data_IF_259438354575
#
_entry.id   IF_259438354575
#
_cell.length_a   1.000
_cell.length_b   1.000
_cell.length_c   1.000
_cell.angle_alpha   90.00
_cell.angle_beta   90.00
_cell.angle_gamma   90.00
#
_symmetry.space_group_name_H-M   'P 1'
#
loop_
_entity.id
_entity.type
_entity.pdbx_description
1 polymer ?
#
# COMPACT_ATOMS: atom_id res chain seq x y z
N UNK A 1 -4.40 -21.65 6.84
CA UNK A 1 -3.08 -21.31 6.21
C UNK A 1 -2.25 -22.56 7.30
N UNK A 2 -1.48 -22.51 6.40
CA UNK A 2 -0.57 -23.97 6.72
C UNK A 2 0.69 -23.02 7.89
N UNK A 3 0.78 -23.57 9.47
CA UNK A 3 1.67 -22.00 10.27
C UNK A 3 2.64 -22.60 9.64
N UNK A 4 3.94 -21.68 9.01
CA UNK A 4 5.07 -22.27 9.09
C UNK A 4 5.83 -21.82 10.21
N UNK A 5 6.89 -21.94 10.27
CA UNK A 5 7.99 -22.64 11.68
C UNK A 5 8.14 -21.07 11.83
N UNK A 6 7.86 -20.40 13.15
CA UNK A 6 7.38 -19.12 13.49
C UNK A 6 8.85 -18.53 13.37
N UNK A 7 10.21 -19.48 13.31
CA UNK A 7 11.20 -18.56 13.80
C UNK A 7 11.58 -18.43 12.21
N UNK A 8 11.26 -18.65 11.33
CA UNK A 8 11.96 -18.35 9.51
C UNK A 8 11.62 -16.73 9.53
N UNK A 9 10.30 -16.86 10.29
CA UNK A 9 9.18 -15.16 10.13
C UNK A 9 10.13 -14.60 11.08
N UNK A 10 10.39 -14.66 12.25
CA UNK A 10 11.30 -14.10 13.08
C UNK A 10 12.43 -13.64 12.85
N UNK A 11 13.61 -14.25 12.19
CA UNK A 11 14.69 -13.74 11.02
C UNK A 11 14.29 -12.65 10.03
N UNK A 12 12.91 -12.81 10.07
CA UNK A 12 12.57 -11.52 8.79
C UNK A 12 12.85 -10.44 9.13
N UNK A 13 11.86 -10.33 10.63
CA UNK A 13 11.17 -9.15 11.46
C UNK A 13 13.16 -8.63 12.21
N UNK A 14 14.03 -9.41 12.75
CA UNK A 14 14.94 -9.18 13.35
C UNK A 14 15.90 -7.83 12.77
N UNK A 15 16.37 -6.96 13.32
CA UNK A 15 17.34 -5.65 12.80
C UNK A 15 16.39 -4.90 11.47
N UNK A 16 15.05 -5.35 11.34
CA UNK A 16 14.73 -5.13 9.49
C UNK A 16 13.35 -4.22 9.61
N UNK A 17 13.68 -3.07 9.31
CA UNK A 17 12.24 -2.03 8.79
C UNK A 17 11.78 -2.04 7.66
N UNK A 18 12.30 -3.06 7.09
CA UNK A 18 12.18 -2.74 5.50
C UNK A 18 12.06 -1.95 4.81
N UNK A 19 12.32 -0.79 5.40
CA UNK A 19 12.50 0.71 4.43
C UNK A 19 13.91 0.53 3.40
N UNK A 20 14.21 1.40 2.44
CA UNK A 20 14.75 1.60 1.25
C UNK A 20 16.22 1.22 2.33
N UNK A 21 16.47 1.61 3.28
CA UNK A 21 18.11 2.08 3.59
C UNK A 21 18.31 0.59 4.24
N UNK A 22 17.95 -0.67 4.46
CA UNK A 22 17.66 -2.27 5.00
C UNK A 22 18.57 -2.98 3.94
N UNK A 23 19.00 -3.92 4.05
CA UNK A 23 19.79 -4.63 3.42
C UNK A 23 18.66 -5.16 2.04
N UNK A 24 19.04 -4.88 0.97
CA UNK A 24 18.18 -5.51 -0.46
C UNK A 24 17.64 -6.68 -0.28
N UNK A 25 18.55 -7.69 0.59
CA UNK A 25 17.87 -8.95 0.60
C UNK A 25 17.12 -9.25 1.11
N UNK A 26 16.37 -7.86 2.23
CA UNK A 26 15.46 -8.16 3.19
C UNK A 26 13.82 -8.03 2.22
N UNK A 27 14.10 -7.47 1.36
CA UNK A 27 12.75 -6.63 0.70
C UNK A 27 12.14 -7.67 -0.17
N UNK A 28 13.60 -8.08 -0.81
CA UNK A 28 13.21 -9.45 -1.32
C UNK A 28 12.96 -10.95 -0.95
N UNK A 29 13.50 -10.80 -0.12
CA UNK A 29 12.57 -12.23 0.77
C UNK A 29 11.44 -12.07 1.26
N UNK A 30 11.07 -10.25 1.46
CA UNK A 30 9.34 -10.11 1.64
C UNK A 30 8.87 -10.63 0.76
N UNK A 31 9.32 -10.20 -0.51
CA UNK A 31 8.08 -10.55 -1.88
C UNK A 31 8.26 -11.64 -2.19
N UNK A 32 9.21 -12.61 -2.17
CA UNK A 32 9.48 -13.97 -2.33
C UNK A 32 8.31 -14.87 -1.49
N UNK A 33 8.17 -14.41 -0.15
CA UNK A 33 7.30 -14.93 0.94
C UNK A 33 6.09 -14.31 0.93
N UNK A 34 5.53 -13.52 0.64
CA UNK A 34 4.47 -13.07 0.04
C UNK A 34 3.54 -13.83 -1.27
N UNK A 35 4.66 -14.00 -2.54
CA UNK A 35 4.35 -14.74 -3.81
C UNK A 35 3.80 -15.68 -3.52
N UNK A 36 5.01 -16.38 -2.80
CA UNK A 36 4.76 -18.00 -2.18
C UNK A 36 3.67 -18.20 -1.16
N UNK A 37 3.07 -17.23 -0.07
CA UNK A 37 1.73 -17.61 0.66
C UNK A 37 0.51 -16.76 -0.80
N UNK A 38 0.40 -16.44 -1.71
CA UNK A 38 -0.55 -16.20 -2.48
C UNK A 38 -0.66 -17.21 -3.88
N UNK A 39 0.15 -17.68 -4.22
CA UNK A 39 0.64 -19.28 -4.97
C UNK A 39 0.01 -20.45 -4.02
N UNK A 40 0.06 -20.41 -2.60
CA UNK A 40 -0.54 -21.75 -2.11
C UNK A 40 -1.69 -21.38 -1.73
N UNK A 41 -2.05 -20.12 -1.49
CA UNK A 41 -3.65 -19.68 -1.53
C UNK A 41 -4.26 -19.96 -2.63
N UNK A 42 -3.96 -19.91 -3.86
CA UNK A 42 -4.86 -20.16 -4.98
C UNK A 42 -4.73 -21.69 -5.53
N UNK A 43 -4.13 -22.63 -5.08
CA UNK A 43 -3.57 -23.98 -4.60
C UNK A 43 -4.34 -24.40 -3.48
N UNK A 44 -4.53 -23.94 -2.78
CA UNK A 44 -6.05 -24.10 -1.90
C UNK A 44 -7.11 -23.95 -2.42
N UNK A 45 -7.27 -22.60 -2.57
CA UNK A 45 -8.79 -22.18 -3.95
C UNK A 45 -9.09 -23.12 -4.47
N UNK A 46 -8.17 -23.54 -5.17
CA UNK A 46 -8.35 -24.82 -6.67
C UNK A 46 -8.90 -26.26 -5.55
N UNK A 47 -8.01 -26.72 -4.84
CA UNK A 47 -8.58 -27.65 -4.19
C UNK A 47 -9.87 -28.00 -3.44
N UNK A 48 -9.87 -26.86 -2.42
CA UNK A 48 -11.44 -26.49 -1.73
C UNK A 48 -12.26 -26.24 -2.98
N UNK A 49 -12.35 -25.70 -3.81
CA UNK A 49 -13.19 -25.65 -4.81
C UNK A 49 -13.66 -27.11 -5.47
N UNK A 50 -12.55 -27.79 -5.72
CA UNK A 50 -12.93 -29.36 -6.20
C UNK A 50 -13.71 -30.01 -5.42
N UNK A 51 -13.06 -30.08 -3.95
CA UNK A 51 -14.04 -30.64 -2.76
C UNK A 51 -15.53 -30.76 -2.63
N UNK A 52 -15.77 -29.04 -2.61
CA UNK A 52 -17.21 -28.08 -2.71
C UNK A 52 -17.78 -28.52 -3.40
N UNK A 53 -17.66 -28.87 -5.20
CA UNK A 53 -18.53 -28.36 -5.98
C UNK A 53 -18.08 -29.87 -6.75
N UNK A 54 -18.04 -30.99 -6.24
CA UNK A 54 -17.70 -32.29 -6.70
C UNK A 54 -18.83 -32.49 -8.55
N UNK A 55 -18.29 -32.81 -9.76
CA UNK A 55 -18.89 -32.72 -10.79
C UNK A 55 -19.83 -31.85 -11.43
N UNK A 56 -19.45 -30.19 -10.99
CA UNK A 56 -20.03 -28.72 -11.70
C UNK A 56 -19.22 -28.30 -12.67
N UNK A 57 -20.23 -28.77 -13.91
CA UNK A 57 -19.15 -28.54 -15.55
C UNK A 57 -19.39 -27.24 -15.33
N UNK A 58 -20.10 -26.23 -14.60
CA UNK A 58 -19.68 -24.70 -14.79
C UNK A 58 -18.65 -24.22 -14.36
N UNK A 59 -17.61 -24.70 -13.10
CA UNK A 59 -16.65 -24.64 -13.02
C UNK A 59 -15.02 -24.79 -13.82
N UNK A 60 -15.59 -25.89 -14.92
CA UNK A 60 -14.83 -26.10 -16.18
C UNK A 60 -13.64 -25.42 -16.61
N UNK A 61 -13.94 -24.01 -16.60
CA UNK A 61 -13.43 -22.50 -17.11
C UNK A 61 -12.52 -22.13 -15.66
N UNK A 62 -12.69 -22.40 -14.66
CA UNK A 62 -12.24 -22.33 -13.80
C UNK A 62 -11.02 -22.74 -12.95
N UNK A 63 -11.29 -24.47 -13.70
CA UNK A 63 -10.40 -25.28 -13.03
C UNK A 63 -9.37 -25.34 -14.17
N UNK A 64 -9.99 -24.99 -15.62
CA UNK A 64 -8.42 -24.89 -16.28
C UNK A 64 -8.11 -23.91 -16.21
N UNK A 65 -8.03 -22.66 -15.96
CA UNK A 65 -7.39 -21.03 -16.00
C UNK A 65 -6.41 -21.57 -15.15
N UNK A 66 -6.87 -21.82 -13.55
CA UNK A 66 -6.04 -21.82 -12.47
C UNK A 66 -5.01 -22.70 -12.42
N UNK A 67 -5.41 -24.33 -13.48
CA UNK A 67 -4.27 -25.19 -13.29
C UNK A 67 -3.20 -24.48 -14.39
N UNK A 68 -3.53 -23.30 -15.61
CA UNK A 68 -2.99 -22.62 -16.46
C UNK A 68 -2.01 -21.83 -15.63
N UNK A 69 -2.55 -20.91 -14.84
CA UNK A 69 -2.04 -19.66 -14.03
C UNK A 69 -0.80 -20.84 -13.19
N UNK A 70 -1.30 -21.67 -12.56
CA UNK A 70 0.17 -22.60 -11.43
C UNK A 70 0.98 -22.78 -12.38
N UNK A 71 0.78 -23.33 -13.87
CA UNK A 71 2.02 -23.83 -14.66
C UNK A 71 2.51 -22.91 -15.26
N UNK A 72 2.12 -21.55 -15.18
CA UNK A 72 2.84 -20.38 -15.97
C UNK A 72 4.62 -20.64 -15.10
N UNK A 73 5.28 -19.94 -16.00
CA UNK A 73 6.48 -19.36 -15.48
C UNK A 73 6.36 -18.69 -14.40
N UNK A 74 7.36 -18.45 -13.43
CA UNK A 74 7.14 -18.10 -11.71
C UNK A 74 6.72 -16.53 -12.14
N UNK A 75 7.47 -15.46 -13.08
CA UNK A 75 7.72 -14.23 -13.64
C UNK A 75 6.40 -14.03 -13.79
N UNK A 76 5.81 -15.01 -14.97
CA UNK A 76 4.57 -14.16 -15.28
C UNK A 76 2.99 -14.30 -14.70
N UNK A 77 3.51 -15.56 -13.46
CA UNK A 77 2.60 -16.00 -12.67
C UNK A 77 2.53 -14.77 -11.10
N UNK A 78 3.79 -14.63 -11.14
CA UNK A 78 3.72 -13.28 -9.89
C UNK A 78 3.06 -11.69 -10.67
N UNK A 79 3.43 -11.62 -11.50
CA UNK A 79 2.65 -10.76 -12.29
C UNK A 79 1.34 -10.40 -12.12
N UNK A 80 0.49 -11.43 -12.60
CA UNK A 80 -0.33 -12.22 -12.41
C UNK A 80 -1.62 -12.17 -11.01
N UNK A 81 -0.73 -12.59 -10.40
CA UNK A 81 -0.95 -13.44 -8.75
C UNK A 81 -1.05 -12.01 -7.94
N UNK A 82 0.16 -10.50 -8.25
CA UNK A 82 0.49 -9.38 -7.41
C UNK A 82 -0.70 -8.57 -7.98
N UNK A 83 -1.60 -8.71 -9.06
CA UNK A 83 -2.08 -7.36 -10.03
C UNK A 83 -3.23 -7.17 -8.40
N UNK A 84 -3.69 -5.91 -8.15
CA UNK A 84 -4.72 -5.41 -7.23
C UNK A 84 -6.22 -6.15 -7.25
N UNK A 85 -6.93 -6.82 -8.70
CA UNK A 85 -7.72 -6.86 -8.65
C UNK A 85 -7.69 -8.64 -8.83
N UNK A 86 -6.77 -9.24 -9.29
CA UNK A 86 -6.69 -10.69 -8.58
C UNK A 86 -6.86 -10.98 -6.94
N UNK A 87 -5.77 -10.27 -6.97
CA UNK A 87 -5.82 -10.29 -4.46
C UNK A 87 -6.99 -9.58 -4.32
N UNK A 88 -8.03 -8.78 -4.94
CA UNK A 88 -9.58 -8.50 -4.51
C UNK A 88 -10.19 -9.80 -4.41
N UNK A 89 -10.45 -10.24 -5.79
CA UNK A 89 -10.86 -11.65 -5.97
C UNK A 89 -10.24 -12.88 -5.55
N UNK A 90 -8.97 -12.85 -5.31
CA UNK A 90 -8.58 -14.30 -4.49
C UNK A 90 -8.60 -14.04 -3.02
N UNK A 91 -9.05 -12.99 -2.05
CA UNK A 91 -9.54 -12.52 -0.80
C UNK A 91 -10.92 -12.82 -0.83
N UNK A 92 -11.76 -12.25 -1.45
CA UNK A 92 -13.45 -12.58 -1.45
C UNK A 92 -13.72 -13.91 -1.78
N UNK A 93 -12.83 -14.90 -2.69
CA UNK A 93 -13.19 -16.11 -2.87
C UNK A 93 -13.06 -17.00 -1.46
N UNK A 94 -11.77 -16.81 -0.77
CA UNK A 94 -11.31 -17.32 0.30
C UNK A 94 -12.07 -17.21 1.46
N UNK A 95 -12.34 -15.85 1.33
CA UNK A 95 -13.86 -15.80 2.64
C UNK A 95 -14.88 -16.00 2.38
N UNK A 96 -15.34 -16.77 1.45
CA UNK A 96 -16.90 -17.40 0.84
C UNK A 96 -16.15 -18.35 0.99
N UNK A 97 -15.00 -19.15 0.83
CA UNK A 97 -14.90 -20.55 1.47
C UNK A 97 -14.83 -20.98 2.71
N UNK A 98 -14.03 -19.97 3.22
CA UNK A 98 -13.90 -20.39 4.85
C UNK A 98 -15.72 -20.02 5.43
N UNK A 99 -16.70 -19.05 4.74
CA UNK A 99 -18.01 -19.13 5.18
C UNK A 99 -18.85 -20.37 4.95
N UNK A 100 -18.65 -20.58 3.58
CA UNK A 100 -19.03 -22.47 3.23
C UNK A 100 -18.54 -23.33 4.36
N UNK A 101 -17.20 -23.10 4.61
CA UNK A 101 -16.81 -24.52 5.43
C UNK A 101 -17.67 -24.46 6.61
N UNK A 102 -17.54 -23.31 7.16
CA UNK A 102 -18.53 -23.10 8.82
C UNK A 102 -19.97 -23.12 8.29
N UNK A 103 -20.60 -23.82 7.66
CA UNK A 103 -21.90 -24.16 7.10
C UNK A 103 -22.73 -23.07 6.57
N UNK A 104 -22.51 -21.85 6.28
CA UNK A 104 -22.50 -20.62 6.06
C UNK A 104 -23.81 -21.11 4.66
N UNK A 105 -24.42 -21.70 3.97
CA UNK A 105 -25.34 -22.34 2.94
C UNK A 105 -25.00 -20.93 2.26
N UNK A 106 -26.32 -19.79 2.29
CA UNK A 106 -26.00 -18.66 1.20
C UNK A 106 -24.80 -18.14 0.42
N UNK A 107 -23.39 -18.36 1.21
CA UNK A 107 -22.36 -18.13 0.83
C UNK A 107 -21.89 -18.72 -0.52
N UNK A 108 -22.49 -20.43 -0.52
CA UNK A 108 -22.24 -20.89 -1.25
C UNK A 108 -22.38 -20.70 -3.06
N UNK A 109 -23.78 -19.89 -3.33
CA UNK A 109 -24.19 -19.58 -4.62
C UNK A 109 -23.28 -18.31 -5.17
N UNK A 110 -22.84 -17.55 -4.07
CA UNK A 110 -21.99 -16.52 -4.08
C UNK A 110 -20.46 -16.79 -4.99
N UNK A 111 -19.97 -17.79 -3.72
CA UNK A 111 -18.66 -18.21 -4.02
C UNK A 111 -18.62 -19.19 -5.38
N UNK A 112 -19.85 -19.97 -5.60
CA UNK A 112 -19.64 -20.45 -7.43
C UNK A 112 -19.64 -19.72 -8.49
N UNK A 113 -20.57 -18.51 -8.49
CA UNK A 113 -20.65 -17.79 -9.26
C UNK A 113 -18.86 -16.53 -9.41
N UNK A 114 -18.26 -16.68 -7.93
CA UNK A 114 -16.97 -15.83 -8.01
C UNK A 114 -15.93 -16.37 -8.86
N UNK A 115 -15.70 -18.54 -8.49
CA UNK A 115 -15.54 -18.95 -8.96
C UNK A 115 -15.24 -18.74 -10.64
N UNK A 116 -16.25 -18.87 -11.31
CA UNK A 116 -16.88 -19.05 -12.30
C UNK A 116 -16.48 -17.80 -13.34
N UNK A 117 -16.80 -16.63 -12.39
CA UNK A 117 -15.41 -15.11 -12.91
C UNK A 117 -14.44 -15.30 -13.18
N UNK A 118 -13.45 -16.13 -12.57
CA UNK A 118 -11.88 -16.24 -12.86
C UNK A 118 -11.63 -16.20 -14.49
N UNK A 119 -11.88 -16.95 -15.46
CA UNK A 119 -11.39 -16.76 -16.54
C UNK A 119 -11.90 -15.32 -17.33
N UNK A 120 -12.62 -14.42 -17.06
CA UNK A 120 -13.04 -13.27 -17.44
C UNK A 120 -12.11 -12.30 -16.63
N UNK A 121 -12.15 -12.58 -15.42
CA UNK A 121 -10.48 -11.58 -14.84
C UNK A 121 -9.58 -11.89 -15.21
N UNK A 122 -8.79 -13.21 -15.88
CA UNK A 122 -8.04 -13.04 -16.43
C UNK A 122 -7.38 -12.87 -17.92
N UNK A 123 -8.66 -12.69 -18.82
CA UNK A 123 -8.94 -12.08 -19.35
C UNK A 123 -9.01 -10.80 -19.96
N UNK A 124 -9.42 -9.59 -18.58
CA UNK A 124 -9.09 -8.26 -18.47
C UNK A 124 -7.65 -7.87 -17.79
N UNK A 125 -7.57 -8.67 -16.92
CA UNK A 125 -5.90 -8.51 -16.36
C UNK A 125 -4.69 -8.24 -18.22
N UNK A 126 -4.91 -9.49 -19.18
CA UNK A 126 -4.02 -9.82 -19.75
C UNK A 126 -4.02 -8.71 -20.92
N UNK A 127 -5.04 -9.07 -21.01
CA UNK A 127 -5.57 -6.66 -21.57
C UNK A 127 -5.10 -5.39 -21.29
N UNK A 128 -5.43 -5.55 -20.57
CA UNK A 128 -4.66 -4.20 -19.26
C UNK A 128 -3.08 -4.57 -19.41
N UNK A 129 -2.76 -5.55 -18.99
CA UNK A 129 -1.19 -5.80 -19.52
C UNK A 129 -0.33 -5.48 -20.66
N UNK A 130 -1.20 -6.17 -21.33
CA UNK A 130 -0.99 -5.96 -23.02
C UNK A 130 -0.46 -4.02 -23.25
N UNK A 131 -1.96 -3.51 -23.14
CA UNK A 131 -2.03 -2.08 -23.09
C UNK A 131 -0.64 -1.37 -22.66
N UNK A 132 0.08 -1.66 -21.46
CA UNK A 132 1.10 -1.26 -20.75
C UNK A 132 2.43 -1.75 -20.82
N UNK A 133 2.32 -3.10 -21.93
CA UNK A 133 4.02 -3.58 -21.88
C UNK A 133 5.05 -3.07 -21.88
N UNK A 134 4.96 -1.52 -22.44
CA UNK A 134 5.95 -0.56 -22.91
C UNK A 134 6.47 0.07 -21.97
N UNK A 135 5.75 0.32 -20.58
CA UNK A 135 6.13 1.23 -19.77
C UNK A 135 6.49 0.19 -18.62
N UNK A 136 7.98 0.67 -18.24
CA UNK A 136 8.98 -0.06 -16.75
C UNK A 136 7.93 0.92 -15.57
N UNK A 137 6.74 1.41 -15.95
CA UNK A 137 6.41 2.34 -15.35
C UNK A 137 4.53 1.89 -14.67
N UNK A 138 4.07 2.03 -13.23
CA UNK A 138 2.42 1.69 -13.20
C UNK A 138 2.03 2.85 -14.18
N UNK A 139 0.48 2.12 -15.00
CA UNK A 139 -0.77 2.44 -15.05
C UNK A 139 -0.73 3.93 -14.26
N UNK A 140 -0.83 5.04 -15.07
CA UNK A 140 -1.86 5.95 -14.48
C UNK A 140 -3.42 6.02 -15.02
N UNK A 141 -4.22 5.95 -14.65
CA UNK A 141 -5.88 5.79 -15.24
C UNK A 141 -6.52 6.71 -13.90
N UNK A 142 -7.90 6.81 -14.76
CA UNK A 142 -8.75 7.46 -14.37
C UNK A 142 -9.87 7.10 -14.28
N UNK A 143 -10.74 7.09 -15.27
CA UNK A 143 -12.33 5.71 -15.14
C UNK A 143 -12.26 4.22 -15.34
N UNK A 144 -10.90 4.43 -16.69
CA UNK A 144 -10.49 2.74 -17.04
C UNK A 144 -10.18 1.97 -15.81
N UNK A 145 -10.74 1.86 -14.58
CA UNK A 145 -10.26 1.30 -13.67
C UNK A 145 -11.23 -0.58 -13.61
N UNK A 146 -10.40 -1.63 -13.30
CA UNK A 146 -10.98 -2.74 -12.91
C UNK A 146 -12.87 -2.96 -11.99
N UNK A 147 -13.49 -2.89 -12.52
CA UNK A 147 -14.84 -2.79 -11.77
C UNK A 147 -14.19 -3.96 -10.39
N UNK A 148 -13.45 -4.78 -9.95
CA UNK A 148 -12.98 -5.03 -8.62
C UNK A 148 -12.29 -4.07 -7.76
N UNK A 149 -11.77 -3.96 -8.06
CA UNK A 149 -10.51 -2.37 -7.57
C UNK A 149 -11.76 -1.20 -7.18
N UNK A 150 -12.77 -0.21 -8.40
CA UNK A 150 -13.70 0.28 -8.08
C UNK A 150 -14.40 0.29 -6.95
N UNK A 151 -15.02 -1.32 -6.91
CA UNK A 151 -15.94 -1.80 -6.12
C UNK A 151 -15.00 -1.80 -4.19
N UNK A 152 -14.16 -1.47 -4.36
CA UNK A 152 -12.77 -1.15 -2.70
C UNK A 152 -12.93 0.29 -2.77
N UNK A 153 -12.94 0.87 -3.68
CA UNK A 153 -12.22 2.05 -3.25
C UNK A 153 -13.32 3.39 -1.82
N UNK A 154 -14.39 2.97 -2.04
CA UNK A 154 -15.43 3.22 -0.80
C UNK A 154 -14.43 2.82 0.69
N UNK A 155 -14.49 3.72 1.63
CA UNK A 155 -14.82 5.41 1.71
C UNK A 155 -14.23 6.31 0.87
N UNK A 156 -12.77 6.04 0.35
CA UNK A 156 -11.85 7.00 0.24
C UNK A 156 -12.51 7.65 -1.12
N UNK A 157 -12.85 6.76 -2.38
CA UNK A 157 -13.62 7.56 -3.39
C UNK A 157 -14.66 6.77 -3.68
N UNK A 158 -15.96 7.15 -4.65
CA UNK A 158 -16.88 7.01 -4.96
C UNK A 158 -16.73 7.12 -6.49
N UNK A 159 -16.49 6.31 -7.40
CA UNK A 159 -17.25 6.62 -9.10
C UNK A 159 -18.22 7.18 -9.01
N UNK A 160 -18.51 8.58 -10.20
CA UNK A 160 -20.22 8.95 -10.23
C UNK A 160 -20.58 7.68 -11.07
N UNK A 161 -21.56 7.39 -10.80
CA UNK A 161 -22.66 6.76 -11.80
C UNK A 161 -23.13 7.26 -13.00
N UNK A 162 -22.87 8.57 -12.63
CA UNK A 162 -23.77 9.34 -14.11
C UNK A 162 -22.40 10.05 -15.18
N UNK A 163 -23.30 9.56 -16.27
CA UNK A 163 -22.29 9.89 -17.73
C UNK A 163 -21.72 11.25 -17.57
N UNK A 164 -22.64 11.96 -17.33
CA UNK A 164 -22.58 13.37 -17.33
C UNK A 164 -21.77 14.16 -16.65
N UNK A 165 -21.76 13.62 -15.17
CA UNK A 165 -20.46 14.18 -14.12
C UNK A 165 -19.17 13.71 -14.77
N UNK A 166 -19.19 11.87 -14.94
CA UNK A 166 -17.91 11.24 -15.63
C UNK A 166 -17.40 12.66 -16.65
N UNK A 167 -17.78 12.80 -17.90
CA UNK A 167 -17.42 13.41 -18.94
C UNK A 167 -16.96 14.93 -18.44
N UNK A 168 -17.91 15.46 -17.23
CA UNK A 168 -16.83 16.89 -16.91
C UNK A 168 -15.82 16.60 -16.18
N UNK A 169 -16.09 15.59 -15.60
CA UNK A 169 -14.61 15.45 -14.60
C UNK A 169 -13.66 14.97 -15.58
N UNK A 170 -14.03 14.12 -16.54
CA UNK A 170 -12.67 13.95 -17.62
C UNK A 170 -12.63 15.24 -18.07
N UNK A 171 -13.05 16.51 -18.11
CA UNK A 171 -12.60 17.99 -18.46
C UNK A 171 -11.85 18.74 -17.66
N UNK A 172 -11.95 18.02 -15.98
CA UNK A 172 -11.51 18.92 -14.65
C UNK A 172 -10.31 18.28 -14.47
N UNK A 173 -9.78 19.35 -14.09
CA UNK A 173 -8.08 18.96 -13.41
C UNK A 173 -6.99 19.21 -14.64
N UNK A 174 -5.88 18.36 -14.82
CA UNK A 174 -4.72 18.03 -15.60
C UNK A 174 -5.53 17.35 -16.18
N UNK A 175 -4.83 17.12 -17.21
CA UNK A 175 -5.06 15.80 -18.45
C UNK A 175 -4.58 14.59 -18.15
N UNK A 176 -4.70 13.49 -18.21
CA UNK A 176 -4.68 11.92 -18.12
C UNK A 176 -2.93 12.16 -18.15
N UNK A 177 -2.84 12.55 -19.60
CA UNK A 177 -1.19 12.52 -20.29
C UNK A 177 -0.43 13.53 -19.35
N UNK A 178 -0.69 14.55 -19.30
CA UNK A 178 0.08 15.74 -18.46
C UNK A 178 0.14 15.18 -17.29
N UNK A 179 -0.69 14.44 -16.25
CA UNK A 179 -0.95 13.94 -14.66
C UNK A 179 0.49 12.75 -14.70
N UNK A 180 0.35 12.25 -15.74
CA UNK A 180 1.13 11.01 -16.23
C UNK A 180 2.38 11.55 -16.18
N UNK A 181 2.70 12.19 -17.04
CA UNK A 181 4.24 12.73 -17.21
C UNK A 181 4.80 13.71 -15.93
N UNK A 182 3.78 14.53 -15.29
CA UNK A 182 4.31 15.02 -13.70
C UNK A 182 4.60 13.73 -12.78
N UNK A 183 3.93 12.65 -13.01
CA UNK A 183 4.12 11.96 -12.42
C UNK A 183 5.69 11.00 -12.35
N UNK A 184 5.99 10.96 -13.98
CA UNK A 184 6.96 10.35 -14.29
C UNK A 184 7.77 10.84 -14.20
N UNK A 185 7.99 12.27 -13.88
CA UNK A 185 9.06 12.87 -13.27
C UNK A 185 9.17 13.52 -11.97
N UNK A 186 8.35 13.08 -11.30
CA UNK A 186 8.26 13.03 -10.00
C UNK A 186 8.99 11.50 -9.40
N UNK A 187 8.71 10.73 -10.12
CA UNK A 187 9.26 8.56 -10.44
C UNK A 187 11.04 8.97 -10.67
N UNK A 188 11.14 9.68 -11.39
CA UNK A 188 12.48 9.79 -12.19
C UNK A 188 13.75 10.62 -10.87
N UNK A 189 12.66 11.94 -10.32
CA UNK A 189 13.57 12.17 -9.46
C UNK A 189 13.98 11.72 -7.92
N UNK A 190 12.41 10.97 -7.29
CA UNK A 190 12.82 10.23 -6.64
C UNK A 190 13.93 8.80 -6.70
N UNK A 191 13.99 8.30 -7.99
CA UNK A 191 14.94 7.54 -8.06
C UNK A 191 16.52 8.10 -8.13
N UNK A 192 16.78 9.48 -8.24
CA UNK A 192 17.59 10.14 -8.50
C UNK A 192 18.26 10.63 -6.51
N UNK A 193 17.25 10.55 -5.91
CA UNK A 193 17.06 11.28 -4.63
C UNK A 193 17.37 10.15 -3.69
N UNK A 194 16.67 8.31 -4.24
CA UNK A 194 16.57 7.21 -2.76
C UNK A 194 16.41 6.49 -3.67
N UNK A 195 17.38 5.99 -4.88
CA UNK A 195 17.02 4.56 -5.67
C UNK A 195 16.07 3.73 -5.24
N UNK A 196 16.72 3.41 -3.79
CA UNK A 196 15.68 2.09 -3.12
C UNK A 196 14.60 2.22 -3.05
N UNK A 197 14.00 3.94 -2.80
CA UNK A 197 12.93 3.56 -2.84
C UNK A 197 12.08 3.72 -3.81
N UNK A 198 12.51 4.02 -5.36
CA UNK A 198 12.27 3.72 -5.90
C UNK A 198 12.31 2.53 -6.92
N UNK A 199 13.29 1.90 -6.46
CA UNK A 199 12.64 0.23 -6.66
C UNK A 199 11.74 -0.26 -6.01
N UNK A 200 11.48 -0.19 -4.92
CA UNK A 200 10.51 -0.47 -3.98
C UNK A 200 9.17 -0.04 -4.57
N UNK A 201 9.04 0.68 -5.41
CA UNK A 201 7.80 1.65 -5.69
C UNK A 201 7.17 0.87 -7.05
N UNK A 202 8.58 0.10 -7.50
CA UNK A 202 8.11 -0.74 -9.11
C UNK A 202 7.41 -2.20 -8.82
N UNK A 203 7.96 -2.33 -7.84
CA UNK A 203 7.64 -3.61 -6.87
C UNK A 203 6.27 -3.63 -6.21
N UNK A 204 5.62 -2.59 -5.56
CA UNK A 204 4.44 -2.21 -4.57
C UNK A 204 3.64 -1.68 -5.39
N UNK A 205 3.74 -0.16 -6.38
CA UNK A 205 2.52 0.00 -6.88
C UNK A 205 1.97 -0.39 -8.21
N UNK A 206 0.95 -0.87 -8.73
CA UNK A 206 0.72 -1.60 -9.75
C UNK A 206 0.24 -0.37 -10.62
N UNK A 207 -0.24 -0.02 -10.10
CA UNK A 207 -1.83 1.53 -10.53
C UNK A 207 -1.88 2.69 -10.14
N UNK A 208 -1.67 3.69 -10.54
CA UNK A 208 -2.08 5.22 -10.24
C UNK A 208 -3.54 5.64 -10.65
N UNK A 209 -4.54 5.47 -9.65
CA UNK A 209 -6.02 6.18 -10.01
C UNK A 209 -5.41 7.89 -9.59
N UNK A 210 -5.77 8.54 -10.65
CA UNK A 210 -5.58 9.92 -10.68
C UNK A 210 -7.14 10.18 -10.76
N UNK A 211 -7.55 11.09 -9.42
CA UNK A 211 -9.05 11.79 -9.03
C UNK A 211 -8.64 12.94 -8.43
N UNK A 212 -9.06 13.98 -9.31
CA UNK A 212 -9.01 15.38 -9.76
C UNK A 212 -9.49 15.41 -8.56
N UNK A 213 -10.85 15.67 -8.48
CA UNK A 213 -12.07 16.05 -7.73
C UNK A 213 -11.98 15.46 -6.18
N UNK A 214 -11.51 14.48 -5.50
CA UNK A 214 -10.64 14.11 -5.01
C UNK A 214 -10.40 14.92 -3.73
N UNK A 215 -11.39 14.90 -2.59
CA UNK A 215 -10.96 15.42 -1.11
C UNK A 215 -9.30 15.04 -0.86
N UNK A 216 -9.34 13.69 -1.36
CA UNK A 216 -8.14 13.35 -0.52
C UNK A 216 -6.59 13.98 -1.34
N UNK A 217 -5.69 14.60 -1.00
CA UNK A 217 -4.06 14.38 -1.81
C UNK A 217 -3.67 13.41 -2.14
N UNK A 218 -3.54 12.15 -1.78
CA UNK A 218 -3.25 10.75 -1.81
C UNK A 218 -4.19 9.94 -1.01
N UNK A 219 -3.72 8.71 -1.55
CA UNK A 219 -4.67 7.33 -0.47
C UNK A 219 -4.28 6.27 -1.24
N UNK A 220 -4.33 5.19 -0.36
CA UNK A 220 -4.54 3.63 -0.77
C UNK A 220 -4.76 2.77 0.93
N UNK A 221 -5.14 1.95 0.72
CA UNK A 221 -6.02 0.70 1.31
C UNK A 221 -5.27 -0.21 0.77
N UNK A 222 -5.33 -1.66 2.14
CA UNK A 222 -5.00 -3.05 1.84
C UNK A 222 -5.96 -3.34 1.16
N UNK A 223 -7.13 -3.14 1.73
CA UNK A 223 -8.37 -3.34 0.56
C UNK A 223 -7.90 -3.56 -0.90
N UNK A 224 -7.10 -2.80 -1.18
CA UNK A 224 -6.84 -2.74 -2.93
C UNK A 224 -4.95 -2.80 -3.15
N UNK A 225 -4.23 -3.44 -2.06
CA UNK A 225 -3.18 -3.02 -2.28
C UNK A 225 -2.74 -3.56 -3.66
N UNK A 226 -1.55 -2.49 -4.64
CA UNK A 226 -0.99 -2.41 -5.11
C UNK A 226 -1.93 -1.12 -6.05
N UNK A 227 -2.55 -0.85 -5.55
CA UNK A 227 -3.01 0.61 -6.41
C UNK A 227 -2.84 1.79 -5.04
N UNK A 228 -2.97 3.17 -5.57
CA UNK A 228 -2.63 4.43 -4.97
C UNK A 228 -3.53 5.40 -5.72
N UNK A 229 -4.04 6.46 -5.12
CA UNK A 229 -5.13 7.20 -5.10
C UNK A 229 -4.65 8.59 -5.07
N UNK A 230 -4.50 9.67 -6.23
CA UNK A 230 -3.83 10.73 -6.44
C UNK A 230 -5.04 11.56 -6.72
N UNK A 231 -4.59 12.95 -6.23
CA UNK A 231 -5.62 13.62 -6.76
C UNK A 231 -4.79 15.30 -7.85
N UNK A 232 -5.19 16.09 -7.46
CA UNK A 232 -4.91 17.76 -8.30
C UNK A 232 -4.36 18.62 -7.26
N UNK A 233 -4.52 18.15 -6.36
CA UNK A 233 -4.50 18.69 -5.11
C UNK A 233 -2.45 19.31 -4.63
N UNK A 234 -1.58 18.61 -5.39
CA UNK A 234 -0.34 18.81 -5.58
C UNK A 234 -0.21 20.31 -5.99
N UNK A 235 0.55 20.90 -5.76
CA UNK A 235 0.79 22.47 -5.98
C UNK A 235 2.45 21.96 -7.12
N UNK A 236 3.49 21.76 -6.22
CA UNK A 236 4.24 21.36 -7.00
C UNK A 236 4.91 20.04 -7.01
N UNK A 237 6.48 19.75 -7.39
CA UNK A 237 6.88 18.66 -8.13
C UNK A 237 7.44 17.54 -6.46
N UNK A 238 8.10 18.50 -5.55
CA UNK A 238 8.42 17.89 -4.49
C UNK A 238 7.42 17.42 -3.51
N UNK A 239 5.75 18.01 -3.61
CA UNK A 239 4.33 17.79 -2.84
C UNK A 239 4.15 16.45 -3.68
N UNK A 240 4.07 16.14 -5.18
CA UNK A 240 3.82 14.81 -5.84
C UNK A 240 4.74 13.34 -5.14
N UNK A 241 6.09 13.73 -5.46
CA UNK A 241 6.77 13.44 -4.80
C UNK A 241 7.13 12.80 -3.38
N UNK A 242 6.46 13.47 -1.95
CA UNK A 242 6.13 13.02 -0.88
C UNK A 242 4.98 12.08 -1.46
N UNK A 243 4.34 12.59 -1.74
CA UNK A 243 2.64 11.93 -2.02
C UNK A 243 3.29 10.39 -2.46
N UNK A 244 4.14 9.91 -3.37
CA UNK A 244 4.49 9.38 -4.11
C UNK A 244 5.06 8.23 -2.75
N UNK A 245 6.17 8.98 -2.28
CA UNK A 245 6.75 8.19 -1.10
C UNK A 245 6.03 8.02 -0.18
N UNK A 246 5.11 8.46 0.32
CA UNK A 246 3.66 8.09 1.12
C UNK A 246 2.85 6.91 1.41
N UNK A 247 2.41 7.26 0.11
CA UNK A 247 1.77 5.70 -0.98
C UNK A 247 2.60 4.48 -0.79
N UNK A 248 4.01 4.52 -0.90
CA UNK A 248 4.63 2.99 -1.25
C UNK A 248 5.11 2.80 -0.03
N UNK A 249 4.81 3.92 1.15
CA UNK A 249 5.23 3.40 2.57
C UNK A 249 4.42 2.40 2.99
N UNK A 250 2.76 2.75 2.42
CA UNK A 250 1.66 1.90 2.55
C UNK A 250 1.36 0.94 1.61
N UNK A 251 2.05 0.59 0.97
CA UNK A 251 1.72 -0.49 -0.13
C UNK A 251 2.79 -1.82 1.00
N UNK A 252 3.96 -1.10 1.36
CA UNK A 252 5.31 -1.97 1.81
C UNK A 252 4.19 -2.25 3.65
N UNK A 253 4.20 -1.55 4.21
CA UNK A 253 3.04 -2.11 5.30
C UNK A 253 2.10 -2.93 4.89
N UNK A 254 1.25 -2.48 3.88
CA UNK A 254 0.51 -3.61 3.59
C UNK A 254 0.75 -4.84 3.16
N UNK A 255 2.14 -5.10 2.45
CA UNK A 255 2.72 -6.37 2.08
C UNK A 255 3.08 -7.05 3.86
N UNK A 256 4.25 -6.10 4.74
CA UNK A 256 4.40 -7.00 5.79
C UNK A 256 3.07 -7.47 6.39
N UNK A 257 1.95 -6.60 6.69
CA UNK A 257 0.51 -7.18 7.64
C UNK A 257 0.01 -8.06 6.56
N UNK A 258 0.26 -8.27 5.43
CA UNK A 258 -0.36 -9.64 4.93
C UNK A 258 0.75 -11.33 5.34
N UNK A 259 1.49 -10.54 5.63
CA UNK A 259 2.48 -11.95 6.66
C UNK A 259 2.30 -11.76 7.62
N UNK A 260 2.46 -11.05 8.40
CA UNK A 260 1.93 -11.07 9.88
C UNK A 260 1.23 -9.47 10.23
N UNK A 261 0.09 -9.73 10.68
CA UNK A 261 -0.45 -8.57 11.73
C UNK A 261 0.64 -7.88 12.61
N UNK A 262 0.69 -6.65 12.54
CA UNK A 262 1.67 -5.44 13.34
C UNK A 262 0.67 -5.02 14.98
N UNK A 263 -0.98 -4.75 14.48
CA UNK A 263 -1.89 -4.80 15.89
C UNK A 263 -2.49 -6.05 15.77
N UNK A 264 -2.46 -6.20 17.17
CA UNK A 264 -3.03 -7.40 17.35
C UNK A 264 -5.02 -7.66 17.08
N UNK A 265 -4.93 -8.13 16.15
CA UNK A 265 -6.46 -7.88 15.51
C UNK A 265 -7.98 -8.60 16.61
N UNK A 266 -7.55 -9.04 17.95
CA UNK A 266 -8.41 -9.03 18.76
C UNK A 266 -7.97 -8.02 19.88
N UNK A 267 -7.49 -6.55 19.69
CA UNK A 267 -7.30 -5.98 20.33
C UNK A 267 -8.56 -4.93 20.42
N UNK A 268 -9.52 -4.94 21.52
CA UNK A 268 -10.63 -4.22 21.28
C UNK A 268 -10.46 -2.77 21.07
N UNK A 269 -11.10 -2.25 20.41
CA UNK A 269 -11.13 -1.44 18.84
C UNK A 269 -11.55 0.14 19.79
N UNK A 270 -11.66 0.32 20.85
CA UNK A 270 -12.78 1.58 21.25
C UNK A 270 -11.59 2.72 21.63
N UNK A 271 -10.07 2.58 22.00
CA UNK A 271 -9.40 3.54 21.93
C UNK A 271 -8.86 4.09 20.86
N UNK A 272 -9.70 5.37 20.94
CA UNK A 272 -8.91 6.56 19.71
C UNK A 272 -7.95 7.05 20.20
N UNK A 273 -6.85 7.29 19.13
CA UNK A 273 -5.43 7.97 19.09
C UNK A 273 -5.58 9.71 18.31
N UNK A 274 -4.52 9.87 18.44
CA UNK A 274 -5.01 11.90 18.18
C UNK A 274 -3.60 11.81 17.40
N UNK A 275 -3.64 11.67 15.94
CA UNK A 275 -2.27 12.02 15.09
C UNK A 275 -1.38 12.94 15.50
N UNK A 276 -0.22 13.00 15.45
CA UNK A 276 0.64 14.49 16.04
C UNK A 276 0.21 15.18 14.92
N UNK A 277 0.47 14.95 13.59
CA UNK A 277 0.35 15.95 12.70
C UNK A 277 -0.68 16.59 12.38
N UNK A 278 -2.18 16.00 12.71
CA UNK A 278 -3.15 16.68 11.94
C UNK A 278 -4.26 16.63 13.37
N UNK A 279 -3.93 15.73 14.30
CA UNK A 279 -4.80 15.70 15.38
C UNK A 279 -6.04 14.94 15.28
N UNK A 280 -6.06 14.27 14.14
CA UNK A 280 -7.17 13.54 13.46
C UNK A 280 -7.66 12.41 14.77
N UNK A 281 -8.91 11.80 14.78
CA UNK A 281 -9.01 10.31 15.59
C UNK A 281 -8.65 9.96 14.96
N UNK A 282 -8.25 8.55 15.02
CA UNK A 282 -7.90 6.98 14.69
C UNK A 282 -7.49 6.00 15.82
N UNK A 283 -8.08 4.47 15.26
CA UNK A 283 -7.44 3.84 15.50
C UNK A 283 -5.91 3.48 15.48
N UNK A 284 -5.07 2.23 16.40
CA UNK A 284 -4.07 1.97 16.25
C UNK A 284 -3.32 1.98 15.24
N UNK A 285 -4.01 1.05 14.54
CA UNK A 285 -3.70 0.28 13.14
C UNK A 285 -3.50 1.77 12.13
N UNK A 286 -4.55 2.20 11.88
CA UNK A 286 -4.34 3.43 11.41
C UNK A 286 -3.21 4.52 11.99
N UNK A 287 -2.87 4.94 13.20
CA UNK A 287 -1.54 5.06 13.79
C UNK A 287 -0.42 5.07 13.56
N UNK A 288 -0.56 3.91 13.90
CA UNK A 288 0.85 2.84 13.08
C UNK A 288 1.53 3.01 11.69
N UNK A 289 0.10 3.14 10.79
CA UNK A 289 0.75 3.26 9.43
C UNK A 289 0.87 4.82 9.24
N UNK A 290 0.18 5.75 9.80
CA UNK A 290 0.60 7.18 9.72
C UNK A 290 2.04 7.52 10.10
N UNK A 291 2.44 6.76 11.25
CA UNK A 291 3.69 6.48 11.79
C UNK A 291 4.92 6.02 10.58
N UNK A 292 4.44 4.87 9.97
CA UNK A 292 5.67 4.35 9.02
C UNK A 292 5.55 5.24 7.81
N UNK A 293 4.42 5.54 7.35
CA UNK A 293 4.72 6.51 5.92
C UNK A 293 5.36 7.85 6.36
N UNK A 294 5.07 8.70 7.65
CA UNK A 294 6.02 9.54 8.08
C UNK A 294 7.57 9.94 7.86
N UNK A 295 7.70 8.08 8.74
CA UNK A 295 9.31 7.82 8.67
C UNK A 295 9.80 7.84 7.40
N UNK A 296 9.15 7.05 6.72
CA UNK A 296 9.65 6.90 4.75
C UNK A 296 9.83 8.39 4.45
N UNK A 297 8.46 9.06 4.54
CA UNK A 297 8.95 10.28 3.72
C UNK A 297 9.87 10.85 4.71
N UNK A 298 10.22 11.86 5.89
CA UNK A 298 11.23 12.15 6.76
C UNK A 298 12.44 11.85 6.09
N UNK A 299 12.90 10.63 5.54
CA UNK A 299 14.34 10.17 4.93
C UNK A 299 14.17 10.37 3.51
N UNK A 300 13.42 10.31 3.16
CA UNK A 300 12.68 10.75 1.74
C UNK A 300 13.70 12.43 1.51
N UNK A 301 13.07 13.37 2.45
CA UNK A 301 12.99 14.37 2.61
C UNK A 301 14.61 14.91 3.43
N UNK A 302 15.19 14.47 3.98
CA UNK A 302 16.54 14.02 4.27
C UNK A 302 17.39 14.33 3.14
N UNK A 303 17.14 13.38 2.20
CA UNK A 303 18.01 13.09 0.59
C UNK A 303 17.53 14.21 -0.20
N UNK A 304 17.00 14.84 0.10
CA UNK A 304 16.53 16.16 -1.23
C UNK A 304 17.95 16.92 -1.19
N UNK A 305 18.69 17.32 -2.15
CA UNK A 305 19.95 18.19 -2.64
C UNK A 305 19.59 18.31 -3.70
N UNK A 306 20.69 19.80 -3.85
CA UNK A 306 20.93 20.41 -4.96
C UNK A 306 19.54 20.35 -5.98
N UNK A 307 18.49 21.08 -5.44
CA UNK A 307 16.90 21.53 -5.95
C UNK A 307 17.01 23.45 -5.34
N UNK A 308 16.00 23.80 -6.47
CA UNK A 308 15.71 25.20 -6.04
C UNK A 308 15.72 25.51 -4.36
N UNK A 309 16.36 26.80 -4.42
CA UNK A 309 16.59 27.49 -2.87
C UNK A 309 15.03 27.02 -1.90
N UNK A 310 14.38 27.42 -2.86
CA UNK A 310 13.22 27.53 -2.26
C UNK A 310 12.19 26.48 -2.09
N UNK A 311 12.48 25.31 -2.48
CA UNK A 311 11.96 23.69 -2.28
C UNK A 311 12.85 23.52 -1.35
N UNK A 312 14.09 23.34 -1.58
CA UNK A 312 15.01 22.89 -0.23
C UNK A 312 14.82 23.42 0.99
N UNK A 313 14.10 24.75 1.10
CA UNK A 313 13.44 25.56 2.45
C UNK A 313 12.54 24.44 2.58
N UNK A 314 11.55 24.10 1.33
CA UNK A 314 10.19 23.87 2.18
C UNK A 314 10.69 22.12 2.69
N UNK A 315 11.15 21.59 1.89
CA UNK A 315 12.05 19.74 2.12
C UNK A 315 12.04 20.06 3.68
N UNK A 316 13.15 20.96 3.89
CA UNK A 316 13.77 21.33 5.60
C UNK A 316 12.10 21.34 6.38
N UNK A 317 11.20 22.72 6.06
CA UNK A 317 10.51 22.92 7.17
C UNK A 317 9.58 21.69 7.27
N UNK A 318 8.78 20.56 5.99
CA UNK A 318 8.28 19.60 6.26
C UNK A 318 8.94 18.43 6.83
N UNK A 319 10.07 18.15 6.71
CA UNK A 319 11.17 17.56 7.32
C UNK A 319 11.17 17.58 9.29
N UNK A 320 11.39 19.20 9.37
CA UNK A 320 11.17 19.50 10.86
C UNK A 320 10.18 19.13 11.36
N UNK A 321 8.74 19.08 11.00
CA UNK A 321 7.34 19.28 10.98
C UNK A 321 7.24 17.66 11.34
N UNK A 322 7.60 16.75 10.30
CA UNK A 322 7.20 15.09 10.79
C UNK A 322 7.93 14.50 12.00
N UNK A 323 9.68 15.01 11.76
CA UNK A 323 10.56 14.29 13.05
C UNK A 323 9.81 14.64 14.46
N UNK A 324 9.20 16.29 14.73
CA UNK A 324 8.45 16.67 15.85
C UNK A 324 7.31 15.69 16.21
N UNK A 325 6.73 15.15 15.04
CA UNK A 325 5.40 14.28 15.32
C UNK A 325 5.68 12.77 15.83
N UNK A 326 6.81 12.58 14.67
CA UNK A 326 7.65 11.13 14.55
C UNK A 326 7.78 10.98 16.50
N UNK A 327 8.45 12.07 17.35
CA UNK A 327 8.91 11.89 18.79
C UNK A 327 7.45 11.67 19.76
N UNK A 328 6.48 11.99 19.08
CA UNK A 328 5.27 12.65 19.87
C UNK A 328 4.49 10.75 19.82
N UNK A 329 4.85 10.63 18.23
CA UNK A 329 3.66 9.04 17.95
C UNK A 329 4.71 7.78 18.08
N UNK A 330 6.70 7.87 18.77
CA UNK A 330 6.77 6.79 19.02
C UNK A 330 6.75 6.59 20.62
N UNK A 331 6.31 8.01 21.27
CA UNK A 331 6.25 7.50 22.42
C UNK A 331 4.92 6.85 22.96
N UNK A 332 3.85 6.99 22.00
CA UNK A 332 2.33 6.82 21.86
C UNK A 332 2.73 5.35 21.37
N UNK A 333 3.55 5.34 20.44
CA UNK A 333 3.26 3.26 20.20
C UNK A 333 4.30 2.62 21.09
N UNK A 334 5.06 3.26 21.51
CA UNK A 334 6.26 1.92 22.56
C UNK A 334 5.23 1.77 23.84
N UNK A 335 4.46 3.23 24.24
CA UNK A 335 3.55 2.21 25.54
C UNK A 335 2.10 1.57 25.23
N UNK A 336 2.26 1.45 24.16
CA UNK A 336 0.93 0.14 23.69
C UNK A 336 0.65 -1.06 23.64
N UNK A 337 -0.19 -2.21 24.31
CA UNK A 337 -0.23 -3.03 24.76
C UNK A 337 -0.57 -4.35 23.51
N UNK A 338 -1.27 -3.16 22.53
CA UNK A 338 -2.15 -4.01 21.49
C UNK A 338 -1.24 -4.59 20.43
N UNK A 339 0.38 -4.07 20.30
CA UNK A 339 1.09 -4.83 19.24
C UNK A 339 1.25 -6.19 19.38
N UNK A 340 1.57 -6.68 17.95
CA UNK A 340 1.76 -8.02 18.32
C UNK A 340 3.32 -8.54 18.48
N UNK A 341 3.77 -9.40 18.83
CA UNK A 341 4.93 -9.95 19.09
C UNK A 341 6.22 -9.13 17.99
N UNK A 342 5.14 -9.67 16.41
CA UNK A 342 5.94 -8.89 15.25
C UNK A 342 5.91 -7.03 15.38
N UNK A 343 4.88 -7.13 15.35
CA UNK A 343 4.69 -5.69 15.42
C UNK A 343 5.34 -4.95 16.51
N UNK A 344 5.89 -5.42 17.94
CA UNK A 344 7.08 -4.75 18.66
C UNK A 344 8.32 -4.79 18.29
N UNK A 345 8.80 -6.11 17.55
CA UNK A 345 10.06 -6.01 17.14
C UNK A 345 9.87 -5.38 16.08
N UNK A 346 9.23 -5.06 15.01
CA UNK A 346 9.58 -3.85 13.86
C UNK A 346 9.29 -2.68 14.81
N UNK A 347 8.65 -2.07 14.92
CA UNK A 347 8.06 -1.14 16.03
C UNK A 347 9.61 -0.60 16.90
N UNK A 348 10.32 -1.44 17.52
CA UNK A 348 11.87 -1.20 18.20
C UNK A 348 12.63 -0.92 17.20
N UNK A 349 13.01 -1.38 15.72
CA UNK A 349 13.94 -0.88 15.17
C UNK A 349 13.55 -0.12 14.34
N UNK A 350 12.34 0.74 13.89
CA UNK A 350 12.00 1.58 13.59
C UNK A 350 12.23 2.49 14.58
N UNK A 351 12.69 2.54 16.15
CA UNK A 351 12.32 3.63 17.02
C UNK A 351 13.73 4.25 16.88
N UNK A 352 14.83 2.82 16.47
CA UNK A 352 16.47 2.93 17.13
C UNK A 352 16.28 4.16 15.62
N UNK A 353 15.59 4.05 14.39
CA UNK A 353 16.03 5.10 13.07
C UNK A 353 15.59 6.59 13.74
N UNK A 354 14.52 6.67 14.03
CA UNK A 354 13.50 7.60 14.84
C UNK A 354 14.48 8.69 15.57
N UNK A 355 14.95 7.63 16.52
CA UNK A 355 15.94 8.32 17.73
C UNK A 355 17.47 8.64 17.19
N UNK A 356 17.99 8.11 15.78
CA UNK A 356 18.99 8.84 14.86
C UNK A 356 18.91 9.71 14.55
N UNK A 357 18.08 9.96 13.89
CA UNK A 357 17.39 11.09 12.88
C UNK A 357 17.12 12.45 13.74
N UNK A 358 16.36 11.94 15.19
CA UNK A 358 16.40 13.25 15.93
C UNK A 358 18.03 13.62 16.75
N UNK A 359 18.75 12.74 16.93
CA UNK A 359 19.98 13.14 17.19
C UNK A 359 20.68 13.62 16.11
N UNK A 360 20.36 13.18 14.70
CA UNK A 360 21.41 13.82 13.35
C UNK A 360 21.08 15.36 13.08
N UNK A 361 19.81 15.66 13.78
CA UNK A 361 18.66 16.95 13.24
C UNK A 361 18.67 17.68 14.22
N UNK A 362 19.38 17.31 15.51
CA UNK A 362 19.27 18.18 16.93
C UNK A 362 18.96 19.82 16.93
N UNK A 363 20.32 20.06 16.49
CA UNK A 363 19.97 21.80 16.08
C UNK A 363 19.34 22.13 15.31
N UNK A 364 19.03 21.61 14.23
CA UNK A 364 17.79 22.12 13.44
C UNK A 364 16.22 22.22 14.23
N UNK A 365 16.01 20.93 15.06
CA UNK A 365 14.68 20.60 15.94
C UNK A 365 15.43 22.38 16.94
N UNK A 366 15.99 22.35 17.42
CA UNK A 366 16.46 23.57 18.23
C UNK A 366 16.11 25.19 18.10
N UNK A 367 16.59 25.59 16.59
CA UNK A 367 16.42 26.67 16.25
C UNK A 367 15.04 26.85 15.73
N UNK A 368 14.29 25.57 14.90
CA UNK A 368 13.15 25.98 15.03
C UNK A 368 11.93 25.90 15.92
N UNK A 369 12.44 25.91 17.39
CA UNK A 369 11.47 25.66 18.99
C UNK A 369 11.33 26.84 19.24
N UNK A 370 12.35 27.40 18.63
CA UNK A 370 13.11 29.29 19.24
C UNK A 370 12.16 30.18 18.43
N UNK A 371 11.49 29.74 17.66
CA UNK A 371 10.91 30.34 16.62
C UNK A 371 9.01 30.16 16.99
N UNK A 372 8.70 29.57 17.58
CA UNK A 372 7.39 28.99 18.01
C UNK A 372 7.10 29.77 19.13
N UNK A 373 8.32 29.51 20.11
CA UNK A 373 7.91 30.38 21.54
C UNK A 373 7.68 31.37 21.38
N UNK A 374 8.68 32.25 20.53
CA UNK A 374 8.58 33.64 19.59
C UNK A 374 7.13 34.18 19.20
N UNK A 375 6.24 33.07 18.76
CA UNK A 375 5.08 33.24 18.15
C UNK A 375 3.69 33.44 19.04
N UNK A 376 3.78 32.58 20.07
CA UNK A 376 3.15 32.43 21.09
C UNK A 376 3.27 33.59 22.56
N UNK A 377 4.54 34.08 22.21
CA UNK A 377 4.35 35.40 23.38
C UNK A 377 3.97 36.97 22.62
N UNK A 378 3.06 36.80 21.36
CA UNK A 378 2.78 38.30 20.99
C UNK A 378 1.52 37.95 21.08
#
# INVERSE_FOLDING_TARGET
>A
MHPKHPAELDNLFQHNTFMPDASPNRFSRLLDQIDQDRYTTLATLYAEAYRLFPATPELGGFFASTASLILLPAVERRATLNDPAFQIWARRCVCLTYQVLDGLQSARGVLLESLRALPELLQRLARAAAEHQHANRPPVRRFDIDPLIAAELAPCYEFPSDEATRQRLENTGYSIHFFSDVVNVALSRIALTWPGCHEQFRHLVRLICYLPDSHLRSGSARRYSGAILLSARDHSLLEVEESLVRETAHQLLYCIEEICPIVDPQADEERLYFLPWSNRPCGLAEYFQAFFAQLMRLKYLERVRQRPASEMQRAEHHLVFILRGLGRALATLTGSRELTARGRLLLDNLAEEVLALERHHANLLARSGQLYDLRLAV
#
